data_IF_849008670855
#
_entry.id   IF_849008670855
#
_cell.length_a   1.000
_cell.length_b   1.000
_cell.length_c   1.000
_cell.angle_alpha   90.00
_cell.angle_beta   90.00
_cell.angle_gamma   90.00
#
_symmetry.space_group_name_H-M   'P 1'
#
loop_
_entity.id
_entity.type
_entity.pdbx_description
1 polymer ?
#
# COMPACT_ATOMS: atom_id res chain seq x y z
N UNK A 1 22.45 -15.93 12.96
CA UNK A 1 21.85 -15.99 12.08
C UNK A 1 21.44 -14.23 12.34
N UNK A 2 21.29 -12.94 12.04
CA UNK A 2 20.98 -11.72 12.40
C UNK A 2 19.43 -11.76 11.75
N UNK A 3 18.80 -12.14 12.05
CA UNK A 3 17.59 -11.74 12.12
C UNK A 3 17.58 -10.34 12.22
N UNK A 4 17.77 -8.97 11.57
CA UNK A 4 17.93 -7.50 11.67
C UNK A 4 15.95 -7.49 11.87
N UNK A 5 15.82 -7.76 12.55
CA UNK A 5 13.95 -7.20 13.00
C UNK A 5 13.53 -5.49 12.21
N UNK A 6 13.81 -5.77 10.38
CA UNK A 6 13.09 -4.72 10.06
C UNK A 6 11.71 -4.99 9.72
N UNK A 7 11.07 -4.18 11.06
CA UNK A 7 9.55 -3.70 11.04
C UNK A 7 8.75 -4.04 9.82
N UNK A 8 9.37 -3.07 9.09
CA UNK A 8 8.92 -2.49 8.21
C UNK A 8 9.15 -3.27 6.49
N UNK A 9 8.97 -4.51 6.64
CA UNK A 9 9.11 -5.30 5.18
C UNK A 9 7.85 -5.97 4.97
N UNK A 10 7.93 -6.68 3.45
CA UNK A 10 6.90 -7.05 3.18
C UNK A 10 7.93 -8.89 3.09
N UNK A 11 7.41 -9.85 3.49
CA UNK A 11 7.40 -10.75 3.28
C UNK A 11 6.29 -12.36 2.87
N UNK A 12 6.87 -12.47 1.34
CA UNK A 12 6.06 -13.12 0.34
C UNK A 12 6.35 -14.52 0.18
N UNK A 13 6.51 -16.03 0.69
CA UNK A 13 6.21 -17.12 0.09
C UNK A 13 7.40 -17.48 0.15
N UNK A 14 8.49 -17.38 1.27
CA UNK A 14 9.65 -17.62 1.76
C UNK A 14 10.65 -16.55 0.77
N UNK A 15 10.19 -15.76 -0.05
CA UNK A 15 11.51 -14.69 -0.09
C UNK A 15 12.30 -13.82 0.71
N UNK A 16 13.45 -13.36 0.27
CA UNK A 16 14.02 -11.67 0.89
C UNK A 16 12.90 -11.27 1.42
N UNK A 17 12.70 -10.61 2.52
CA UNK A 17 11.87 -9.70 3.08
C UNK A 17 12.29 -8.30 2.40
N UNK A 18 11.35 -7.78 1.34
CA UNK A 18 11.66 -6.53 0.83
C UNK A 18 10.82 -5.26 1.18
N UNK A 19 11.52 -4.47 1.46
CA UNK A 19 10.81 -2.88 1.51
C UNK A 19 9.93 -2.38 0.54
N UNK A 20 8.55 -2.78 1.09
CA UNK A 20 7.45 -2.49 0.41
C UNK A 20 7.47 -0.68 -0.22
N UNK A 21 6.90 -0.26 -1.54
CA UNK A 21 6.44 1.08 -2.06
C UNK A 21 5.10 1.02 -1.69
N UNK A 22 4.84 1.95 -0.89
CA UNK A 22 3.34 1.93 -0.06
C UNK A 22 3.08 3.33 -1.24
N UNK A 23 1.55 3.03 -1.81
CA UNK A 23 0.93 3.71 -2.12
C UNK A 23 -0.71 4.72 -1.24
N UNK A 24 -0.89 5.39 -0.97
CA UNK A 24 -2.46 5.88 -0.52
C UNK A 24 -2.74 7.26 -1.29
N UNK A 25 -4.44 6.46 -1.56
CA UNK A 25 -5.17 7.13 -2.81
C UNK A 25 -4.56 7.77 -3.87
N UNK A 26 -4.15 6.78 -4.55
CA UNK A 26 -3.12 6.78 -5.74
C UNK A 26 -1.43 7.98 -5.61
N UNK A 27 -0.82 8.53 -4.31
CA UNK A 27 -0.12 9.18 -4.15
C UNK A 27 1.03 8.29 -3.44
N UNK A 28 1.98 8.12 -3.85
CA UNK A 28 2.99 7.82 -2.91
C UNK A 28 3.33 7.76 -1.63
N UNK A 29 3.15 7.46 -0.64
CA UNK A 29 3.22 7.74 0.85
C UNK A 29 4.70 7.48 1.03
N UNK A 30 5.66 8.78 1.17
CA UNK A 30 6.77 9.02 1.24
C UNK A 30 7.16 8.43 2.65
N UNK A 31 6.69 8.53 3.87
CA UNK A 31 6.63 7.87 4.89
C UNK A 31 6.90 6.11 5.12
N UNK A 32 6.44 5.57 3.82
CA UNK A 32 6.17 4.18 3.42
C UNK A 32 5.61 3.73 4.37
N UNK A 33 5.97 2.02 4.79
CA UNK A 33 4.93 1.78 6.20
C UNK A 33 4.40 2.43 7.48
N UNK A 34 5.46 3.70 8.09
CA UNK A 34 5.07 3.91 8.69
C UNK A 34 3.86 4.64 8.59
N UNK A 35 3.62 5.87 7.31
CA UNK A 35 3.06 6.52 6.97
C UNK A 35 1.42 5.28 7.13
N UNK A 36 1.86 4.59 6.20
CA UNK A 36 0.59 3.26 6.60
C UNK A 36 0.46 3.23 7.58
N UNK A 37 1.11 3.03 8.73
CA UNK A 37 0.66 2.71 10.05
C UNK A 37 0.00 3.85 11.08
N UNK A 38 -0.28 4.94 10.54
CA UNK A 38 -1.06 5.88 10.89
C UNK A 38 -2.53 6.01 10.43
N UNK A 39 -2.51 5.51 9.36
CA UNK A 39 -4.22 5.45 8.60
C UNK A 39 -4.89 4.49 9.59
N UNK A 40 -5.99 4.70 9.87
CA UNK A 40 -6.73 3.78 10.55
C UNK A 40 -7.73 2.61 9.92
N UNK A 41 -7.53 1.69 10.01
CA UNK A 41 -7.95 0.11 9.58
C UNK A 41 -9.46 0.80 8.53
N UNK A 42 -10.07 1.16 9.56
CA UNK A 42 -12.06 1.64 9.13
C UNK A 42 -12.16 2.17 8.36
N UNK A 43 -10.76 3.40 7.67
CA UNK A 43 -11.30 4.13 6.80
C UNK A 43 -10.30 3.27 5.40
N UNK A 44 -10.05 2.53 5.54
CA UNK A 44 -9.23 1.45 3.87
C UNK A 44 -10.32 0.87 3.48
N UNK A 45 -10.84 1.07 2.71
CA UNK A 45 -11.64 0.51 2.04
C UNK A 45 -11.11 -0.48 1.15
N UNK A 46 -9.88 -0.78 0.58
CA UNK A 46 -9.15 -1.55 -0.07
C UNK A 46 -8.19 -1.62 0.40
N UNK A 47 -7.03 -2.40 0.01
CA UNK A 47 -5.49 -2.72 0.51
C UNK A 47 -5.05 -3.87 -0.72
N UNK A 48 -4.09 -3.38 -1.53
CA UNK A 48 -3.54 -4.37 -2.75
C UNK A 48 -2.28 -5.00 -2.63
N UNK A 49 -1.57 -5.69 -2.02
CA UNK A 49 -0.20 -6.36 -1.68
C UNK A 49 0.14 -6.86 -3.42
N UNK A 50 1.21 -6.04 -4.30
CA UNK A 50 1.80 -6.42 -5.72
C UNK A 50 3.21 -7.05 -5.47
N UNK A 51 2.96 -8.22 -5.60
CA UNK A 51 4.33 -8.70 -5.62
C UNK A 51 5.43 -8.71 -6.29
N UNK A 52 5.21 -8.29 -7.94
CA UNK A 52 6.23 -8.27 -8.91
C UNK A 52 6.81 -7.29 -8.57
N UNK A 53 6.22 -6.27 -8.05
CA UNK A 53 6.82 -4.62 -8.22
C UNK A 53 7.09 -4.26 -6.40
N UNK A 54 6.53 -5.10 -5.73
CA UNK A 54 6.86 -5.22 -4.17
C UNK A 54 6.13 -3.33 -3.66
N UNK A 55 5.07 -3.92 -4.10
CA UNK A 55 4.21 -2.81 -3.89
C UNK A 55 2.83 -2.98 -3.14
N UNK A 56 2.55 -2.06 -2.23
CA UNK A 56 1.43 -1.85 -1.78
C UNK A 56 0.37 -0.59 -1.60
N UNK A 57 -0.82 -0.81 -2.51
CA UNK A 57 -1.38 -0.12 -2.40
C UNK A 57 -3.18 0.39 -1.51
N UNK A 58 -3.43 1.07 -0.65
CA UNK A 58 -4.52 1.57 0.32
C UNK A 58 -5.30 2.41 -0.58
N UNK A 59 -6.79 2.32 -0.57
CA UNK A 59 -7.44 3.18 -0.77
C UNK A 59 -8.41 3.30 0.05
N UNK A 60 -8.61 4.57 0.62
CA UNK A 60 -9.81 4.93 1.66
C UNK A 60 -10.98 5.39 0.90
N UNK A 61 -12.02 4.95 1.96
CA UNK A 61 -13.16 4.80 1.70
C UNK A 61 -13.99 6.08 0.96
N UNK A 62 -13.21 7.60 1.20
CA UNK A 62 -13.65 9.07 1.25
C UNK A 62 -12.92 8.95 -0.29
N UNK A 63 -11.90 8.74 -0.44
CA UNK A 63 -10.81 8.37 -1.75
C UNK A 63 -11.94 7.96 -3.28
N UNK A 64 -12.00 6.63 -2.51
CA UNK A 64 -13.51 5.71 -3.36
C UNK A 64 -14.47 6.44 -3.56
N UNK A 65 -15.26 7.02 -2.54
CA UNK A 65 -16.51 7.82 -2.97
C UNK A 65 -16.47 8.88 -4.03
N UNK A 66 -15.35 9.45 -3.49
CA UNK A 66 -14.29 10.91 -4.09
C UNK A 66 -15.22 10.52 -5.87
N UNK A 67 -13.91 9.56 -6.45
CA UNK A 67 -13.45 9.04 -7.46
C UNK A 67 -14.86 8.46 -8.08
N UNK A 68 -15.68 8.13 -7.52
CA UNK A 68 -16.40 6.90 -7.50
C UNK A 68 -17.67 8.36 -8.52
N UNK A 69 -17.98 9.06 -7.53
CA UNK A 69 -18.89 10.05 -8.04
C UNK A 69 -18.44 11.48 -9.22
N UNK A 70 -16.84 11.27 -9.12
CA UNK A 70 -16.30 12.15 -10.54
C UNK A 70 -16.14 11.24 -11.79
N UNK A 71 -16.70 9.98 -11.70
CA UNK A 71 -16.28 9.33 -12.66
C UNK A 71 -14.76 8.61 -13.31
N UNK A 72 -13.96 8.91 -12.38
CA UNK A 72 -12.79 8.70 -13.17
C UNK A 72 -12.43 7.02 -12.06
N UNK A 73 -11.56 6.49 -13.07
CA UNK A 73 -10.90 5.11 -13.03
C UNK A 73 -10.08 5.05 -11.75
N UNK A 74 -9.89 4.13 -11.08
CA UNK A 74 -8.69 3.86 -10.05
C UNK A 74 -7.61 3.71 -11.44
N UNK A 75 -6.66 4.37 -10.90
CA UNK A 75 -5.42 4.50 -11.59
C UNK A 75 -4.88 3.01 -11.64
N UNK A 76 -4.91 2.24 -12.87
CA UNK A 76 -4.41 0.79 -13.31
C UNK A 76 -3.16 0.40 -12.36
N UNK A 77 -2.63 -0.65 -12.22
CA UNK A 77 -1.74 -1.15 -11.35
C UNK A 77 -0.92 -1.45 -12.94
N UNK A 78 0.22 -0.74 -12.65
CA UNK A 78 1.63 -0.46 -13.85
C UNK A 78 3.00 -0.73 -12.81
N UNK A 79 3.06 -1.78 -13.49
CA UNK A 79 5.21 -2.17 -13.20
C UNK A 79 5.43 -2.40 -14.00
#
# INVERSE_FOLDING_TARGET
>A
MIYTRRRDCMRTRGTTPQRPRIFIDDAPAMGGVRELATLPTFEMYRVEVIRGCGQIRVYTTSYVEGTASRGYPLLPIIC
#
